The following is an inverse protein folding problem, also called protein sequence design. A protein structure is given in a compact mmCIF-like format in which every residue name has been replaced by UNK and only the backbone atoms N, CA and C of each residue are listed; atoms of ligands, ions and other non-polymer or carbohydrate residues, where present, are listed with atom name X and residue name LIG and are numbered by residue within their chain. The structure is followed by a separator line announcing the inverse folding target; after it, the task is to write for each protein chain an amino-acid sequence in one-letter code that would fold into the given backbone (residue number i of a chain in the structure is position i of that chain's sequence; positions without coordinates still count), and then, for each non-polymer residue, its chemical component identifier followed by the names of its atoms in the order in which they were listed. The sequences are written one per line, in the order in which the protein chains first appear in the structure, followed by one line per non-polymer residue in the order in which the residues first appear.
data_IF_045408341974
#
_entry.id   IF_045408341974
#
_cell.length_a   1.000
_cell.length_b   1.000
_cell.length_c   1.000
_cell.angle_alpha   90.00
_cell.angle_beta   90.00
_cell.angle_gamma   90.00
#
_symmetry.space_group_name_H-M   'P 1'
#
loop_
_entity.id
_entity.type
_entity.pdbx_description
1 polymer ?
#
# COMPACT_ATOMS: atom_id res chain seq x y z
N UNK A 1 28.44 21.62 -18.77
CA UNK A 1 28.55 21.35 -17.79
C UNK A 1 27.27 21.01 -16.60
N UNK A 2 26.08 21.94 -16.50
CA UNK A 2 25.32 21.50 -15.97
C UNK A 2 24.24 20.54 -16.41
N UNK A 3 24.04 20.57 -17.58
CA UNK A 3 23.09 19.64 -18.36
C UNK A 3 23.48 18.16 -18.00
N UNK A 4 24.94 17.73 -17.73
CA UNK A 4 25.25 16.37 -17.62
C UNK A 4 25.09 15.95 -16.54
N UNK A 5 25.54 16.99 -15.36
CA UNK A 5 24.90 16.67 -14.22
C UNK A 5 23.40 16.44 -13.85
N UNK A 6 22.84 17.00 -14.55
CA UNK A 6 21.45 16.60 -14.46
C UNK A 6 21.15 15.30 -14.99
N UNK A 7 21.61 15.27 -16.27
CA UNK A 7 21.62 13.27 -16.78
C UNK A 7 21.61 12.49 -15.90
N UNK A 8 22.70 12.76 -15.22
CA UNK A 8 23.18 11.68 -14.11
C UNK A 8 22.34 11.71 -12.61
N UNK A 9 22.26 12.58 -12.30
CA UNK A 9 21.14 12.85 -11.29
C UNK A 9 19.18 12.06 -11.62
N UNK A 10 19.12 12.16 -12.97
CA UNK A 10 17.72 12.17 -13.00
C UNK A 10 18.04 10.58 -13.48
N UNK A 11 18.54 9.79 -14.46
CA UNK A 11 19.14 8.51 -14.03
C UNK A 11 18.88 8.12 -12.71
N UNK A 12 19.60 8.30 -11.58
CA UNK A 12 19.78 7.92 -10.57
C UNK A 12 18.26 7.72 -9.73
N UNK A 13 17.67 8.95 -10.10
CA UNK A 13 15.88 9.26 -9.63
C UNK A 13 15.08 8.35 -10.20
N UNK A 14 15.52 8.07 -11.62
CA UNK A 14 14.83 7.14 -12.21
C UNK A 14 15.00 5.88 -11.86
N UNK A 15 16.37 5.23 -11.59
CA UNK A 15 16.72 4.13 -10.95
C UNK A 15 15.82 3.53 -9.52
N UNK A 16 15.85 4.33 -8.29
CA UNK A 16 15.70 4.65 -7.22
C UNK A 16 13.93 4.37 -7.14
N UNK A 17 13.42 5.37 -8.12
CA UNK A 17 11.71 4.98 -8.63
C UNK A 17 11.24 3.42 -9.15
N UNK A 18 12.31 2.87 -9.91
CA UNK A 18 11.79 2.07 -10.60
C UNK A 18 12.09 0.63 -9.94
N UNK A 19 13.28 0.79 -8.47
CA UNK A 19 13.29 -0.23 -8.00
C UNK A 19 11.94 0.04 -6.69
N UNK A 20 12.08 0.98 -6.01
CA UNK A 20 10.70 1.25 -5.32
C UNK A 20 9.52 0.58 -6.05
N UNK A 21 9.03 0.73 -7.24
CA UNK A 21 7.96 0.17 -8.04
C UNK A 21 8.07 -1.10 -7.94
N UNK A 22 9.28 -1.39 -8.38
CA UNK A 22 9.47 -2.85 -8.95
C UNK A 22 9.22 -3.84 -7.23
N UNK A 23 10.10 -3.79 -6.48
CA UNK A 23 9.54 -4.25 -5.21
C UNK A 23 8.17 -4.43 -4.09
N UNK A 24 7.40 -2.87 -4.76
CA UNK A 24 6.12 -3.05 -4.29
C UNK A 24 4.83 -3.99 -5.46
N UNK A 25 5.65 -4.05 -6.62
CA UNK A 25 4.82 -4.66 -7.33
C UNK A 25 5.14 -6.26 -7.19
N UNK A 26 6.01 -6.75 -6.57
CA UNK A 26 6.67 -8.31 -6.23
C UNK A 26 6.01 -8.76 -4.68
N UNK A 27 5.99 -7.28 -4.08
CA UNK A 27 5.08 -7.87 -2.77
C UNK A 27 3.91 -7.87 -2.86
N UNK A 28 3.14 -7.07 -3.51
CA UNK A 28 1.86 -7.67 -4.05
C UNK A 28 1.49 -8.53 -4.97
N UNK A 29 2.35 -8.93 -5.43
CA UNK A 29 2.34 -10.31 -6.49
C UNK A 29 2.11 -11.13 -5.27
N UNK A 30 3.67 -11.52 -4.49
CA UNK A 30 3.52 -12.97 -3.09
C UNK A 30 2.25 -12.94 -2.54
N UNK A 31 1.95 -11.78 -1.75
CA UNK A 31 0.41 -11.89 -0.91
C UNK A 31 -0.45 -12.44 -1.73
N UNK A 32 -0.80 -11.86 -3.03
CA UNK A 32 -1.81 -12.28 -3.62
C UNK A 32 -1.49 -13.42 -4.08
N UNK A 33 -0.72 -14.05 -4.86
CA UNK A 33 -0.60 -15.34 -5.05
C UNK A 33 -0.66 -16.21 -3.89
N UNK A 34 -0.51 -16.15 -2.37
CA UNK A 34 -0.59 -16.74 -1.11
C UNK A 34 -1.86 -16.50 -0.79
N UNK A 35 -2.87 -15.19 -1.27
CA UNK A 35 -3.75 -15.36 -0.67
C UNK A 35 -4.86 -16.07 -1.12
N UNK A 36 -4.45 -16.38 -2.89
CA UNK A 36 -5.28 -17.30 -4.11
C UNK A 36 -4.82 -18.67 -3.52
N UNK A 37 -3.63 -19.18 -2.98
CA UNK A 37 -3.60 -20.32 -2.38
C UNK A 37 -4.11 -20.45 -1.57
N UNK A 38 -4.49 -19.85 -0.27
CA UNK A 38 -4.77 -20.14 1.09
C UNK A 38 -6.88 -19.94 1.18
N UNK A 39 -7.43 -18.81 -0.01
CA UNK A 39 -8.37 -18.36 0.33
C UNK A 39 -9.32 -18.19 -1.14
N UNK A 40 -10.62 -18.54 -1.06
CA UNK A 40 -11.16 -18.86 -2.38
C UNK A 40 -11.74 -17.45 -2.90
N UNK A 41 -11.89 -17.66 -4.59
CA UNK A 41 -11.68 -16.63 -5.44
C UNK A 41 -12.76 -15.33 -4.50
N UNK A 42 -13.48 -15.34 -3.97
CA UNK A 42 -14.14 -14.20 -2.93
C UNK A 42 -13.15 -13.00 -2.44
N UNK A 43 -12.03 -13.36 -1.72
CA UNK A 43 -10.96 -12.72 -1.16
C UNK A 43 -9.98 -11.52 -2.18
N UNK A 44 -10.04 -12.32 -3.35
CA UNK A 44 -9.25 -12.04 -4.87
C UNK A 44 -10.09 -10.36 -5.22
N UNK A 45 -11.46 -10.44 -5.14
CA UNK A 45 -11.83 -9.53 -5.79
C UNK A 45 -12.21 -8.03 -4.74
N UNK A 46 -12.58 -8.52 -3.58
CA UNK A 46 -12.35 -8.02 -2.26
C UNK A 46 -11.19 -6.99 -2.20
N UNK A 47 -9.81 -7.53 -1.92
CA UNK A 47 -8.74 -6.82 -2.25
C UNK A 47 -8.48 -5.92 -3.07
N UNK A 48 -8.48 -6.09 -4.87
CA UNK A 48 -8.70 -5.78 -5.52
C UNK A 48 -9.98 -4.42 -5.20
N UNK A 49 -10.88 -4.55 -4.82
CA UNK A 49 -12.23 -3.59 -4.58
C UNK A 49 -11.05 -2.67 -3.23
N UNK A 50 -10.97 -3.17 -2.53
CA UNK A 50 -10.02 -2.65 -1.39
C UNK A 50 -8.88 -1.69 -2.04
N UNK A 51 -7.90 -1.59 -2.97
CA UNK A 51 -7.05 -0.99 -3.60
C UNK A 51 -7.80 -0.11 -4.31
N UNK A 52 -9.13 -0.30 -5.26
CA UNK A 52 -9.34 0.66 -5.93
C UNK A 52 -10.09 1.72 -5.04
N UNK A 53 -11.10 1.53 -4.09
CA UNK A 53 -10.88 2.48 -3.01
C UNK A 53 -10.40 3.21 -2.50
N UNK A 54 -9.13 2.51 -1.96
CA UNK A 54 -7.67 3.12 -1.07
C UNK A 54 -7.58 4.31 -2.30
N UNK A 55 -7.28 4.27 -3.71
CA UNK A 55 -6.85 4.97 -4.69
C UNK A 55 -8.04 5.81 -4.86
N UNK A 56 -9.21 5.93 -4.59
CA UNK A 56 -9.92 7.16 -4.84
C UNK A 56 -10.04 7.90 -3.71
N UNK A 57 -9.36 7.65 -2.70
CA UNK A 57 -9.63 8.35 -1.51
C UNK A 57 -8.11 9.03 -1.04
N UNK A 58 -7.54 8.59 -1.76
CA UNK A 58 -6.08 9.68 -2.21
C UNK A 58 -6.34 10.61 -3.32
N UNK A 59 -7.32 10.52 -4.47
CA UNK A 59 -7.55 11.31 -5.35
C UNK A 59 -8.22 12.55 -4.71
N UNK A 60 -9.13 12.27 -3.95
CA UNK A 60 -10.19 13.16 -3.06
C UNK A 60 -8.99 13.92 -2.19
N UNK A 61 -8.62 13.21 -1.65
CA UNK A 61 -7.66 14.04 -0.16
C UNK A 61 -6.26 14.40 -0.61
N UNK A 62 -5.79 14.39 -2.05
CA UNK A 62 -5.11 15.46 -2.98
C UNK A 62 -5.26 16.84 -3.07
N UNK A 63 -6.01 17.13 -3.53
CA UNK A 63 -6.95 18.79 -3.92
C UNK A 63 -6.36 19.21 -1.97
N UNK A 64 -7.14 18.53 -1.38
CA UNK A 64 -7.06 19.11 0.42
C UNK A 64 -5.19 19.51 0.80
N UNK A 65 -4.70 18.41 0.37
CA UNK A 65 -3.21 18.85 1.06
C UNK A 65 -2.23 19.63 0.33
N UNK A 66 -2.62 19.94 -0.85
CA UNK A 66 -2.05 20.90 -1.91
C UNK A 66 -2.28 22.58 -1.44
N UNK A 67 -3.99 22.41 -1.19
CA UNK A 67 -4.40 23.70 -0.44
C UNK A 67 -3.90 24.11 0.75
N UNK A 68 -3.62 23.36 1.78
CA UNK A 68 -2.78 22.99 2.87
C UNK A 68 -1.23 23.56 2.53
N UNK A 69 -0.48 22.94 1.52
CA UNK A 69 0.53 23.73 1.03
C UNK A 69 0.60 24.74 0.89
N UNK A 70 -0.29 25.29 -0.10
CA UNK A 70 -0.01 27.17 -0.49
C UNK A 70 -0.33 28.05 0.77
N UNK A 71 -0.61 27.44 1.85
CA UNK A 71 -0.38 28.14 3.11
C UNK A 71 0.80 28.13 3.77
N UNK A 72 1.68 26.89 4.06
CA UNK A 72 3.04 26.55 4.71
C UNK A 72 3.47 24.97 3.67
N UNK A 73 4.75 25.20 3.18
CA UNK A 73 5.38 24.52 2.60
C UNK A 73 5.18 23.04 3.80
N UNK A 74 5.58 23.06 5.06
CA UNK A 74 6.24 22.36 5.45
C UNK A 74 4.65 21.16 6.09
N UNK A 75 3.29 21.57 6.29
CA UNK A 75 2.43 20.87 6.32
C UNK A 75 1.89 19.70 5.67
N UNK A 76 1.38 19.60 4.28
CA UNK A 76 1.59 18.78 3.49
C UNK A 76 2.79 17.46 3.78
N UNK A 77 3.60 17.80 3.86
CA UNK A 77 4.86 16.35 4.36
C UNK A 77 4.34 16.24 5.93
N UNK A 78 4.19 17.00 6.75
CA UNK A 78 3.86 16.28 8.59
C UNK A 78 2.23 15.63 8.09
N UNK A 79 1.89 15.61 7.00
CA UNK A 79 0.05 15.02 7.08
C UNK A 79 0.95 13.76 6.26
N UNK A 80 0.95 13.87 5.05
CA UNK A 80 2.15 12.50 4.52
C UNK A 80 2.54 11.60 5.52
N UNK A 81 3.18 12.38 6.16
CA UNK A 81 4.38 11.53 7.43
C UNK A 81 3.53 10.96 8.26
N UNK A 82 2.65 11.55 9.47
CA UNK A 82 1.57 11.03 10.16
C UNK A 82 0.19 10.10 9.05
N UNK A 83 0.17 10.15 8.07
CA UNK A 83 -0.72 9.08 7.77
C UNK A 83 0.10 7.61 7.39
N UNK A 84 1.46 7.80 7.08
CA UNK A 84 2.61 6.94 6.46
C UNK A 84 2.60 5.82 7.72
N UNK A 85 2.55 6.64 8.98
CA UNK A 85 3.07 6.14 10.38
C UNK A 85 1.73 5.49 10.90
N UNK A 86 0.75 5.94 10.70
CA UNK A 86 -0.54 5.46 10.71
C UNK A 86 -0.68 4.47 10.07
N UNK A 87 -0.82 4.45 8.94
CA UNK A 87 -0.71 3.02 7.96
C UNK A 87 0.48 1.86 8.09
N UNK A 88 1.59 2.43 8.51
CA UNK A 88 2.57 0.96 9.32
C UNK A 88 2.35 0.57 10.62
N UNK A 89 1.68 1.66 11.73
CA UNK A 89 1.23 0.88 13.39
C UNK A 89 0.08 0.13 12.71
N UNK A 90 -0.74 0.57 11.93
CA UNK A 90 -2.34 -0.62 11.64
C UNK A 90 -1.74 -1.93 10.71
N UNK A 91 -0.22 -1.25 10.24
CA UNK A 91 0.44 -2.75 10.04
C UNK A 91 0.56 -3.43 11.14
N UNK A 92 1.40 -3.45 11.71
CA UNK A 92 1.75 -3.63 13.18
C UNK A 92 0.70 -4.50 14.22
N UNK A 93 -0.52 -3.40 14.21
CA UNK A 93 -1.12 -3.68 14.78
C UNK A 93 -1.98 -4.83 14.46
N UNK A 94 -1.92 -5.10 12.94
CA UNK A 94 -2.51 -6.60 12.39
C UNK A 94 -1.74 -7.42 12.89
N UNK A 95 -1.88 -7.99 14.14
CA UNK A 95 -1.45 -9.18 14.34
C UNK A 95 -0.46 -10.26 12.84
N UNK A 96 0.59 -10.16 12.73
CA UNK A 96 1.33 -10.87 11.81
C UNK A 96 0.25 -12.40 11.42
N UNK A 97 -0.52 -12.18 10.26
CA UNK A 97 -1.50 -13.60 9.35
C UNK A 97 -0.11 -14.31 8.98
N UNK A 98 1.32 -14.53 9.50
CA UNK A 98 2.21 -15.32 9.21
C UNK A 98 2.95 -16.41 10.53
N UNK A 99 2.09 -16.57 11.41
CA UNK A 99 2.37 -17.70 12.44
C UNK A 99 0.87 -18.30 13.60
N UNK A 100 -0.39 -17.93 12.65
CA UNK A 100 -1.10 -18.93 13.09
C UNK A 100 -1.47 -19.95 12.02
N UNK A 101 -1.72 -21.04 12.19
CA UNK A 101 -2.40 -21.91 10.94
C UNK A 101 -3.86 -21.32 10.97
N UNK A 102 -3.78 -21.39 9.33
CA UNK A 102 -5.17 -20.71 9.19
C UNK A 102 -5.67 -21.95 8.76
N UNK A 103 -7.21 -21.62 9.90
CA UNK A 103 -7.94 -22.93 9.84
C UNK A 103 -7.97 -23.43 8.51
N UNK A 104 -7.55 -25.16 8.71
CA UNK A 104 -7.43 -25.65 7.10
C UNK A 104 -8.71 -25.89 6.32
N UNK A 105 -9.68 -25.39 6.80
CA UNK A 105 -11.34 -25.93 6.20
C UNK A 105 -12.34 -24.65 6.49
N UNK A 106 -12.82 -24.78 5.37
CA UNK A 106 -14.48 -23.25 5.05
C UNK A 106 -15.19 -23.69 6.12
N UNK A 107 -15.54 -24.88 6.93
CA UNK A 107 -16.11 -25.56 7.70
C UNK A 107 -16.33 -24.69 9.31
N UNK A 108 -15.21 -23.94 9.74
CA UNK A 108 -15.19 -23.46 10.65
C UNK A 108 -16.02 -21.91 10.42
N UNK A 109 -15.54 -21.14 9.48
CA UNK A 109 -16.37 -19.95 9.01
C UNK A 109 -18.24 -20.21 8.90
N UNK A 110 -18.45 -20.81 8.46
CA UNK A 110 -19.55 -21.55 8.19
C UNK A 110 -20.64 -21.85 9.68
N UNK A 111 -19.82 -22.13 10.60
CA UNK A 111 -20.72 -22.39 12.39
C UNK A 111 -20.88 -21.29 12.85
N UNK A 112 -19.93 -20.54 12.47
CA UNK A 112 -20.26 -18.82 13.86
C UNK A 112 -21.43 -17.85 13.07
N UNK A 113 -22.00 -18.20 12.09
CA UNK A 113 -22.91 -18.27 11.18
C UNK A 113 -24.56 -18.55 11.50
N UNK A 114 -24.62 -19.61 12.55
CA UNK A 114 -25.76 -20.33 13.16
C UNK A 114 -26.13 -19.92 14.32
#
# INVERSE_FOLDING_TARGET
MSAMLFADLLGLAIFLVMVGKFGFTAFYAVVYVYTAEVFPTVLRNVGFGVCSSAGRLGSILVPYVLYLGSYNPFLPYIVMGIFTLGACTVNIFLPETFNRKLPETMDQMQKCRR
#
